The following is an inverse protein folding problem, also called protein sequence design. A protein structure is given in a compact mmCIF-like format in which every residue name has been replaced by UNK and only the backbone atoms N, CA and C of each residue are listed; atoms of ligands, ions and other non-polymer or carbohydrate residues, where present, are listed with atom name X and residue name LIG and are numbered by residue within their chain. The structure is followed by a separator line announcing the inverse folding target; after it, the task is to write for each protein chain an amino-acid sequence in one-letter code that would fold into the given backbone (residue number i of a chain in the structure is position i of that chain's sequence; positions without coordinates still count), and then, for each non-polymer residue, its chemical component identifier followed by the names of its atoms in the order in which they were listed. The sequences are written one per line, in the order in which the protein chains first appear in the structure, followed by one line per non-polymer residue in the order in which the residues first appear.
data_IF_251130089273
#
_entry.id   IF_251130089273
#
_cell.length_a   1.000
_cell.length_b   1.000
_cell.length_c   1.000
_cell.angle_alpha   90.00
_cell.angle_beta   90.00
_cell.angle_gamma   90.00
#
_symmetry.space_group_name_H-M   'P 1'
#
loop_
_entity.id
_entity.type
_entity.pdbx_description
1 polymer ?
#
# COMPACT_ATOMS: atom_id res chain seq x y z
N UNK A 1 -79.15 80.43 -43.06
CA UNK A 1 -79.12 78.96 -42.30
C UNK A 1 -77.58 79.29 -40.86
N UNK A 2 -78.03 79.26 -39.80
CA UNK A 2 -77.21 78.45 -38.89
C UNK A 2 -75.68 79.00 -38.82
N UNK A 3 -75.26 79.44 -37.58
CA UNK A 3 -75.62 80.03 -35.71
C UNK A 3 -74.07 80.63 -35.12
N UNK A 4 -74.76 81.98 -34.91
CA UNK A 4 -74.12 82.73 -33.83
C UNK A 4 -72.76 82.11 -33.09
N UNK A 5 -71.76 83.46 -33.03
CA UNK A 5 -71.74 84.39 -32.43
C UNK A 5 -72.17 84.58 -30.83
N UNK A 6 -71.66 85.50 -29.60
CA UNK A 6 -71.19 87.01 -29.60
C UNK A 6 -70.92 87.07 -28.00
N UNK A 7 -69.90 87.02 -27.71
CA UNK A 7 -68.81 88.06 -27.31
C UNK A 7 -69.89 89.21 -25.90
N UNK A 8 -68.52 89.85 -25.22
CA UNK A 8 -69.06 90.31 -24.01
C UNK A 8 -69.95 91.63 -24.28
N UNK A 9 -70.72 92.32 -22.84
CA UNK A 9 -69.82 92.96 -22.31
C UNK A 9 -70.49 93.49 -20.39
N UNK A 10 -69.65 94.24 -19.80
CA UNK A 10 -69.52 95.01 -18.72
C UNK A 10 -70.72 95.44 -17.97
N UNK A 11 -70.92 95.30 -16.73
CA UNK A 11 -71.15 97.05 -16.15
C UNK A 11 -71.14 96.27 -14.13
N UNK A 12 -71.20 98.08 -13.61
CA UNK A 12 -71.25 98.10 -12.48
C UNK A 12 -72.08 97.29 -11.56
N UNK A 13 -71.70 97.49 -10.25
CA UNK A 13 -72.21 98.45 -8.77
C UNK A 13 -72.46 97.53 -8.08
N UNK A 14 -72.11 98.15 -6.51
CA UNK A 14 -72.68 98.04 -5.35
C UNK A 14 -73.93 97.96 -4.90
N UNK A 15 -74.47 97.60 -3.89
CA UNK A 15 -74.66 97.48 -2.61
C UNK A 15 -74.83 96.48 -1.53
N UNK A 16 -74.45 96.47 -0.41
CA UNK A 16 -74.76 95.98 0.87
C UNK A 16 -76.01 95.91 1.09
N UNK A 17 -76.60 95.21 2.17
CA UNK A 17 -76.47 94.89 2.97
C UNK A 17 -76.99 93.63 3.73
N UNK A 18 -76.76 93.20 5.23
CA UNK A 18 -77.29 92.27 6.29
C UNK A 18 -77.70 91.36 5.59
N UNK A 19 -77.36 90.18 6.64
CA UNK A 19 -78.02 89.00 6.90
C UNK A 19 -77.31 87.37 7.59
N UNK A 20 -77.21 87.83 8.52
CA UNK A 20 -76.81 85.95 9.28
C UNK A 20 -75.63 85.18 9.29
N UNK A 21 -74.60 85.61 10.03
CA UNK A 21 -73.65 84.68 10.61
C UNK A 21 -74.31 83.39 11.03
N UNK A 22 -73.98 82.13 10.65
CA UNK A 22 -74.28 81.28 12.14
C UNK A 22 -73.73 80.23 11.95
N UNK A 23 -72.43 80.19 12.62
CA UNK A 23 -71.53 78.96 12.81
C UNK A 23 -71.89 77.97 13.81
N UNK A 24 -72.37 76.94 12.80
CA UNK A 24 -72.04 75.19 13.70
C UNK A 24 -71.14 75.02 14.41
N UNK A 25 -71.44 74.41 15.72
CA UNK A 25 -70.57 73.87 16.49
C UNK A 25 -70.78 72.48 16.31
N UNK A 26 -69.48 72.05 16.12
CA UNK A 26 -69.19 70.46 16.21
C UNK A 26 -68.42 69.70 17.14
N UNK A 27 -68.72 69.20 18.20
CA UNK A 27 -67.92 68.77 19.05
C UNK A 27 -67.28 67.50 18.95
N UNK A 28 -65.67 67.71 19.58
CA UNK A 28 -64.67 66.27 19.72
C UNK A 28 -64.84 66.22 20.95
N UNK A 29 -64.69 64.88 21.63
CA UNK A 29 -64.21 64.54 22.54
C UNK A 29 -63.16 64.15 22.99
N UNK A 30 -63.13 64.52 24.34
CA UNK A 30 -61.51 63.61 24.91
C UNK A 30 -60.41 64.47 25.08
N UNK A 31 -60.34 65.74 25.63
CA UNK A 31 -59.01 66.87 25.84
C UNK A 31 -58.19 66.26 27.19
N UNK A 32 -57.13 65.22 27.01
CA UNK A 32 -56.47 64.94 28.29
C UNK A 32 -55.37 65.85 28.38
N UNK A 33 -55.35 67.11 29.93
CA UNK A 33 -54.15 67.61 30.06
C UNK A 33 -53.03 67.37 29.70
N UNK A 34 -51.76 67.96 29.00
CA UNK A 34 -50.45 67.13 29.19
C UNK A 34 -50.06 67.52 30.28
N UNK A 35 -49.48 65.94 30.87
CA UNK A 35 -48.63 65.91 32.27
C UNK A 35 -47.67 66.72 32.00
N UNK A 36 -47.10 67.59 33.26
CA UNK A 36 -45.59 68.30 32.58
C UNK A 36 -44.69 67.19 33.01
N UNK A 37 -43.47 67.69 31.84
CA UNK A 37 -42.59 66.58 30.97
C UNK A 37 -41.80 66.03 31.92
N UNK A 38 -41.51 64.47 31.81
CA UNK A 38 -40.82 64.24 32.88
C UNK A 38 -38.93 64.84 32.98
N UNK A 39 -38.34 64.96 33.73
CA UNK A 39 -37.00 65.37 33.56
C UNK A 39 -36.27 64.75 32.21
N UNK A 40 -35.62 64.84 31.25
CA UNK A 40 -34.54 65.10 30.37
C UNK A 40 -33.93 64.09 30.83
N UNK A 41 -33.79 62.67 30.84
CA UNK A 41 -32.55 61.56 31.41
C UNK A 41 -31.17 62.35 31.39
N UNK A 42 -30.46 63.03 32.14
CA UNK A 42 -29.47 63.80 32.18
C UNK A 42 -28.48 62.63 31.15
N UNK A 43 -27.32 63.71 30.09
CA UNK A 43 -26.67 62.78 29.67
C UNK A 43 -26.04 62.33 29.90
N UNK A 44 -25.48 60.99 29.63
CA UNK A 44 -24.89 59.90 30.06
C UNK A 44 -23.77 60.65 30.64
N UNK A 45 -23.35 60.50 31.51
CA UNK A 45 -21.85 60.94 32.25
C UNK A 45 -21.06 60.26 31.41
N UNK A 46 -19.55 60.56 30.61
CA UNK A 46 -18.87 60.12 30.11
C UNK A 46 -17.85 58.63 30.64
N UNK A 47 -18.82 57.40 30.62
CA UNK A 47 -18.45 56.40 31.32
C UNK A 47 -17.26 56.19 30.50
N UNK A 48 -16.27 56.26 30.53
CA UNK A 48 -14.83 55.13 30.46
C UNK A 48 -15.14 54.22 29.60
N UNK A 49 -15.34 54.00 28.33
CA UNK A 49 -15.24 52.94 27.38
C UNK A 49 -14.33 51.66 27.99
N UNK A 50 -15.15 51.02 28.69
CA UNK A 50 -14.86 49.77 28.69
C UNK A 50 -13.57 49.32 27.97
N UNK A 51 -12.43 49.03 28.57
CA UNK A 51 -11.20 48.42 27.58
C UNK A 51 -11.26 47.94 27.19
N UNK A 52 -11.03 47.93 25.52
CA UNK A 52 -11.41 47.05 24.75
C UNK A 52 -10.42 45.73 24.91
N UNK A 53 -10.75 44.45 24.67
CA UNK A 53 -10.09 43.26 25.20
C UNK A 53 -8.76 43.50 23.68
N UNK A 54 -7.69 43.80 24.06
CA UNK A 54 -6.53 43.42 22.77
C UNK A 54 -6.43 41.76 23.09
N UNK A 55 -6.60 40.70 21.72
CA UNK A 55 -6.06 39.86 22.03
C UNK A 55 -4.34 39.53 22.14
N UNK A 56 -4.01 38.94 22.89
CA UNK A 56 -2.30 38.23 22.73
C UNK A 56 -2.10 37.69 21.04
N UNK A 57 -1.67 38.68 20.48
CA UNK A 57 -1.31 38.28 18.92
C UNK A 57 -0.11 37.23 19.00
N UNK A 58 0.30 35.84 18.63
CA UNK A 58 1.55 35.89 18.69
C UNK A 58 1.84 35.63 16.87
N UNK A 59 2.67 37.03 16.81
CA UNK A 59 3.17 37.15 15.42
C UNK A 59 4.08 36.18 15.32
N UNK A 60 5.02 36.29 14.24
CA UNK A 60 6.08 35.66 13.67
C UNK A 60 7.57 36.55 14.14
N UNK A 61 7.38 38.12 14.05
CA UNK A 61 8.20 39.12 14.25
C UNK A 61 8.31 39.73 15.39
N UNK A 62 9.28 40.43 16.19
CA UNK A 62 9.31 41.01 17.18
C UNK A 62 8.46 42.17 17.25
N UNK A 63 7.97 42.63 15.98
CA UNK A 63 7.13 43.96 15.53
C UNK A 63 6.14 43.67 15.43
N UNK A 64 5.90 42.78 15.22
CA UNK A 64 4.49 41.62 14.90
C UNK A 64 3.84 41.23 16.37
N UNK A 65 4.80 41.31 17.43
CA UNK A 65 4.29 40.29 18.33
C UNK A 65 3.92 41.49 19.36
N UNK A 66 4.70 42.83 19.23
CA UNK A 66 4.37 44.20 20.10
C UNK A 66 3.37 44.63 19.42
N UNK A 67 3.18 44.67 18.33
CA UNK A 67 1.98 45.11 17.36
C UNK A 67 0.40 44.48 17.59
N UNK A 68 0.52 43.35 18.40
CA UNK A 68 -0.62 42.47 18.22
C UNK A 68 -1.94 42.81 18.56
N UNK A 69 -2.51 44.07 19.72
CA UNK A 69 -3.17 44.53 20.29
C UNK A 69 -3.86 45.49 19.24
N UNK A 70 -2.95 46.15 18.62
CA UNK A 70 -2.62 47.83 17.88
C UNK A 70 -3.43 47.08 16.19
N UNK A 71 -2.72 46.20 15.92
CA UNK A 71 -3.61 45.32 14.21
C UNK A 71 -4.56 44.08 14.86
N UNK A 72 -4.99 44.21 15.99
CA UNK A 72 -6.59 43.39 15.94
C UNK A 72 -7.37 44.53 16.57
N UNK A 73 -6.94 45.41 17.04
CA UNK A 73 -7.94 46.70 17.29
C UNK A 73 -8.13 47.47 15.85
N UNK A 74 -7.08 47.66 14.67
CA UNK A 74 -7.48 47.81 13.26
C UNK A 74 -8.94 47.65 12.85
N UNK A 75 -8.39 46.07 12.64
CA UNK A 75 -9.97 45.25 12.08
C UNK A 75 -11.42 45.84 12.95
N UNK A 76 -10.99 45.90 13.88
CA UNK A 76 -12.28 46.09 14.83
C UNK A 76 -12.98 47.48 14.39
N UNK A 77 -12.11 48.60 14.37
CA UNK A 77 -12.50 49.71 14.30
C UNK A 77 -12.74 50.47 13.33
N UNK A 78 -12.25 49.38 11.91
CA UNK A 78 -12.66 49.73 10.23
C UNK A 78 -14.22 49.52 10.13
N UNK A 79 -14.65 48.27 11.46
CA UNK A 79 -16.18 47.59 11.52
C UNK A 79 -16.81 48.52 12.34
N UNK A 80 -16.97 49.03 13.16
CA UNK A 80 -17.19 50.31 13.90
C UNK A 80 -17.97 51.11 13.55
N UNK A 81 -19.47 51.34 13.41
CA UNK A 81 -20.39 51.96 12.57
C UNK A 81 -20.83 53.46 13.85
N UNK A 82 -20.70 53.19 15.41
CA UNK A 82 -20.75 54.20 16.10
C UNK A 82 -20.11 54.12 17.32
N UNK A 83 -19.09 55.12 17.58
CA UNK A 83 -18.48 54.86 19.26
C UNK A 83 -19.11 56.26 19.83
N UNK A 84 -19.42 55.34 21.19
CA UNK A 84 -19.80 56.53 22.18
C UNK A 84 -19.06 57.79 22.61
N UNK A 85 -17.65 57.33 22.71
CA UNK A 85 -16.39 58.49 23.48
C UNK A 85 -15.41 58.45 22.31
N UNK A 86 -15.10 59.25 21.57
CA UNK A 86 -14.43 58.88 20.49
C UNK A 86 -12.44 59.49 21.54
N UNK A 87 -12.72 60.28 22.13
CA UNK A 87 -11.63 60.89 23.13
C UNK A 87 -10.97 59.90 24.10
N UNK A 88 -12.12 59.03 24.52
CA UNK A 88 -11.09 58.19 25.90
C UNK A 88 -10.79 56.85 24.68
N UNK A 89 -11.32 56.47 23.27
CA UNK A 89 -10.58 55.48 22.48
C UNK A 89 -9.04 56.08 22.31
N UNK A 90 -9.24 57.50 21.94
CA UNK A 90 -7.70 57.63 21.24
C UNK A 90 -6.71 57.92 22.67
N UNK A 91 -7.52 58.22 23.92
CA UNK A 91 -6.44 58.38 25.14
C UNK A 91 -5.84 56.86 25.25
N UNK A 92 -6.72 55.85 24.91
CA UNK A 92 -6.35 53.75 25.12
C UNK A 92 -5.52 53.30 23.66
N UNK A 93 -5.78 54.30 22.56
CA UNK A 93 -5.00 53.88 21.49
C UNK A 93 -3.54 54.22 22.19
N UNK A 94 -3.48 55.61 22.59
CA UNK A 94 -1.86 56.32 22.54
C UNK A 94 -1.27 55.71 23.64
N UNK A 95 -1.91 54.72 24.74
CA UNK A 95 -1.49 53.86 25.84
C UNK A 95 -1.06 52.67 25.34
N UNK A 96 -1.88 51.81 24.26
CA UNK A 96 -1.20 50.61 23.57
C UNK A 96 -0.11 50.94 22.78
N UNK A 97 -0.13 52.55 22.01
CA UNK A 97 1.09 52.66 21.35
C UNK A 97 2.73 52.59 22.87
N UNK A 98 2.47 53.29 23.78
CA UNK A 98 3.44 52.96 24.57
C UNK A 98 3.39 51.89 25.01
N UNK A 99 2.53 50.61 24.90
CA UNK A 99 3.23 49.56 25.64
C UNK A 99 3.83 48.73 24.40
N UNK A 100 3.16 48.90 23.12
CA UNK A 100 4.10 48.91 22.04
C UNK A 100 5.25 48.97 21.71
N UNK A 101 5.98 50.39 22.07
CA UNK A 101 7.10 50.71 22.16
C UNK A 101 8.01 49.90 23.27
N UNK A 102 7.63 49.97 24.56
CA UNK A 102 7.68 49.12 25.31
C UNK A 102 8.02 47.70 25.21
N UNK A 103 7.42 46.82 24.39
CA UNK A 103 7.78 45.53 23.95
C UNK A 103 8.26 44.92 22.82
N UNK A 104 8.25 46.47 22.25
CA UNK A 104 9.21 46.08 20.68
C UNK A 104 10.87 46.18 21.27
N UNK A 105 10.96 47.50 22.12
CA UNK A 105 12.47 47.60 22.71
C UNK A 105 12.60 46.18 23.43
N UNK A 106 12.00 45.36 24.43
CA UNK A 106 11.97 44.67 25.24
C UNK A 106 12.34 43.57 24.71
N UNK A 107 12.37 43.25 23.33
CA UNK A 107 12.51 42.40 22.41
C UNK A 107 13.31 42.54 21.67
N UNK A 108 14.21 43.46 21.68
CA UNK A 108 15.70 44.04 21.12
C UNK A 108 15.62 44.72 20.09
N UNK A 109 14.45 44.97 19.17
CA UNK A 109 14.37 46.13 18.15
C UNK A 109 14.86 47.57 18.67
N UNK A 110 15.41 47.51 17.40
CA UNK A 110 16.58 48.78 17.21
C UNK A 110 15.53 50.11 17.39
N UNK A 111 15.57 50.68 18.24
CA UNK A 111 14.88 52.31 18.56
C UNK A 111 14.51 52.93 17.09
N UNK A 112 15.05 53.36 16.37
CA UNK A 112 14.66 53.55 14.96
C UNK A 112 13.85 53.04 13.96
N UNK A 113 13.93 51.79 14.31
CA UNK A 113 12.68 50.31 13.47
C UNK A 113 11.51 50.62 14.44
N UNK A 114 11.43 51.31 15.64
CA UNK A 114 10.43 51.08 16.98
C UNK A 114 9.55 52.33 16.10
N UNK A 115 10.28 53.76 15.71
CA UNK A 115 9.55 54.61 15.75
C UNK A 115 9.22 55.01 14.46
N UNK A 116 9.92 54.21 13.19
CA UNK A 116 9.19 53.77 12.10
C UNK A 116 8.19 53.06 12.15
N UNK A 117 7.94 51.61 12.85
CA UNK A 117 6.48 50.87 12.65
C UNK A 117 5.74 51.57 13.65
N UNK A 118 6.16 52.51 15.00
CA UNK A 118 4.95 52.95 15.39
C UNK A 118 4.31 54.62 14.65
N UNK A 119 5.00 54.98 13.39
CA UNK A 119 4.23 55.99 13.06
C UNK A 119 3.56 55.35 11.97
N UNK A 120 3.80 53.87 11.30
CA UNK A 120 3.38 53.15 10.23
C UNK A 120 1.62 53.06 11.11
N UNK A 121 1.55 52.19 12.36
CA UNK A 121 0.67 52.15 13.30
C UNK A 121 -0.49 53.41 13.29
N UNK A 122 0.83 54.63 13.72
CA UNK A 122 -0.65 55.36 13.86
C UNK A 122 -1.47 55.63 12.97
N UNK A 123 -0.92 55.83 11.86
CA UNK A 123 -1.28 56.61 10.21
C UNK A 123 -2.60 55.47 10.23
N UNK A 124 -2.21 54.10 10.41
CA UNK A 124 -3.23 52.94 9.76
C UNK A 124 -4.81 53.13 10.76
N UNK A 125 -4.08 53.37 12.10
CA UNK A 125 -5.29 53.78 13.01
C UNK A 125 -6.04 55.11 12.27
N UNK A 126 -5.37 55.80 12.01
CA UNK A 126 -5.76 57.22 12.62
C UNK A 126 -6.60 57.19 11.13
N UNK A 127 -6.27 56.33 9.95
CA UNK A 127 -7.13 56.03 8.81
C UNK A 127 -8.49 55.01 8.85
N UNK A 128 -7.75 54.61 9.67
CA UNK A 128 -9.33 53.30 9.68
C UNK A 128 -10.40 54.26 10.95
N UNK A 129 -9.80 54.94 11.17
CA UNK A 129 -11.00 55.78 12.36
C UNK A 129 -11.51 56.53 11.07
N UNK A 130 -10.75 57.66 10.38
CA UNK A 130 -11.26 58.65 9.58
C UNK A 130 -12.07 57.93 8.42
N UNK A 131 -11.86 56.55 8.43
CA UNK A 131 -12.83 55.74 7.20
C UNK A 131 -14.52 55.90 7.70
N UNK A 132 -14.60 55.45 8.89
CA UNK A 132 -15.92 55.24 9.68
C UNK A 132 -16.50 56.57 9.46
N UNK A 133 -18.19 57.07 9.64
CA UNK A 133 -18.92 57.67 10.02
C UNK A 133 -18.68 58.86 10.80
N UNK A 134 -18.34 57.86 12.27
CA UNK A 134 -18.42 58.60 13.03
C UNK A 134 -16.86 59.14 13.70
N UNK A 135 -15.58 58.84 12.90
CA UNK A 135 -14.81 59.52 12.63
C UNK A 135 -14.12 61.03 12.26
N UNK A 136 -14.94 61.01 11.00
CA UNK A 136 -15.08 62.48 10.45
C UNK A 136 -15.77 63.29 11.32
N UNK A 137 -16.76 63.26 11.66
CA UNK A 137 -17.85 63.90 12.30
C UNK A 137 -17.39 63.78 13.81
N UNK A 138 -16.11 63.52 14.48
CA UNK A 138 -15.29 63.91 15.74
C UNK A 138 -13.97 64.45 15.73
N UNK A 139 -13.58 65.18 16.36
CA UNK A 139 -12.38 66.09 16.69
C UNK A 139 -11.25 65.39 16.50
N UNK A 140 -11.29 63.95 16.17
CA UNK A 140 -10.36 62.69 15.69
C UNK A 140 -9.20 63.36 14.81
N UNK A 141 -9.84 64.12 13.53
CA UNK A 141 -8.86 64.63 12.56
C UNK A 141 -8.20 65.82 12.80
N UNK A 142 -8.68 66.50 14.07
CA UNK A 142 -7.47 67.67 14.30
C UNK A 142 -6.87 66.82 15.76
N UNK A 143 -6.50 65.81 16.49
CA UNK A 143 -6.21 65.35 17.30
C UNK A 143 -6.07 64.22 17.10
N UNK A 144 -5.45 63.93 15.84
CA UNK A 144 -5.08 62.30 15.56
C UNK A 144 -3.97 61.50 16.38
N UNK A 145 -3.60 60.42 16.43
CA UNK A 145 -2.77 59.60 16.58
C UNK A 145 -1.39 60.30 16.43
N UNK A 146 -1.45 60.69 15.14
CA UNK A 146 -0.58 60.69 14.20
C UNK A 146 0.54 61.71 14.55
N UNK A 147 -0.48 63.06 14.27
CA UNK A 147 -0.16 64.25 15.37
C UNK A 147 0.50 64.46 16.50
N UNK A 148 -0.80 64.06 17.31
CA UNK A 148 -0.29 63.72 19.20
C UNK A 148 1.43 63.46 19.19
N UNK A 149 1.31 61.77 18.17
CA UNK A 149 2.73 61.61 18.84
C UNK A 149 4.14 61.79 17.88
N UNK A 150 4.19 62.24 16.07
CA UNK A 150 4.62 62.26 15.70
C UNK A 150 4.67 63.64 15.29
N UNK A 151 3.54 64.88 15.58
CA UNK A 151 3.23 66.05 15.17
C UNK A 151 3.43 66.08 13.61
N UNK A 152 2.94 65.19 12.68
CA UNK A 152 2.30 65.07 11.62
C UNK A 152 0.94 64.90 11.16
N UNK A 153 0.47 65.51 10.26
CA UNK A 153 -0.94 65.33 9.93
C UNK A 153 -1.05 64.27 8.70
N UNK A 154 -0.12 64.05 7.93
CA UNK A 154 0.06 63.18 6.48
C UNK A 154 0.98 62.44 6.78
N UNK A 155 0.26 61.25 7.18
CA UNK A 155 1.14 59.92 6.97
C UNK A 155 1.24 59.11 5.79
N UNK A 156 0.00 58.84 5.14
CA UNK A 156 -0.38 58.13 3.97
C UNK A 156 0.69 58.03 2.74
N UNK A 157 1.53 59.01 2.48
CA UNK A 157 2.65 59.01 1.66
C UNK A 157 3.64 58.45 1.67
N UNK A 158 4.34 58.95 3.01
CA UNK A 158 5.50 58.88 4.14
C UNK A 158 5.47 57.27 4.42
N UNK A 159 4.68 56.44 4.77
CA UNK A 159 4.35 54.64 4.71
C UNK A 159 4.65 54.25 3.84
N UNK A 160 4.19 54.93 2.48
CA UNK A 160 4.73 53.84 1.39
C UNK A 160 6.00 54.48 0.86
N UNK A 161 6.75 55.08 0.87
CA UNK A 161 8.12 55.98 0.80
C UNK A 161 8.88 54.92 1.46
N UNK A 162 8.66 54.65 3.06
CA UNK A 162 9.15 53.97 4.22
C UNK A 162 9.08 52.34 3.45
N UNK A 163 8.07 51.98 2.95
CA UNK A 163 7.59 50.84 2.51
C UNK A 163 8.55 50.34 1.21
N UNK A 164 8.63 51.42 -0.14
CA UNK A 164 10.21 51.32 -1.06
C UNK A 164 11.13 51.19 -0.60
N UNK A 165 11.55 52.19 0.67
CA UNK A 165 12.79 51.83 1.17
C UNK A 165 13.18 50.56 1.58
N UNK A 166 12.27 49.82 2.42
CA UNK A 166 12.28 48.48 2.75
C UNK A 166 12.62 47.52 1.73
N UNK A 167 11.66 47.62 0.62
CA UNK A 167 11.81 46.72 -0.25
C UNK A 167 13.61 47.28 -1.53
N UNK A 168 13.94 48.56 -0.87
CA UNK A 168 15.31 48.41 -1.71
C UNK A 168 16.41 47.43 -0.80
N UNK A 169 16.03 47.20 0.88
CA UNK A 169 16.72 46.36 1.24
C UNK A 169 15.92 45.54 2.66
N UNK A 170 15.57 44.81 2.07
CA UNK A 170 14.71 43.67 2.73
C UNK A 170 15.05 43.00 3.71
N UNK A 171 16.32 42.22 3.30
CA UNK A 171 17.31 41.43 4.52
C UNK A 171 17.02 42.20 5.91
N UNK A 172 17.49 43.37 5.79
CA UNK A 172 17.92 44.46 7.08
C UNK A 172 16.56 44.86 7.84
N UNK A 173 15.70 44.99 6.91
CA UNK A 173 14.39 45.52 7.47
C UNK A 173 13.60 44.93 7.57
N UNK A 174 13.45 43.72 7.55
CA UNK A 174 11.71 42.42 7.20
C UNK A 174 11.36 42.66 8.40
N UNK A 175 11.45 42.81 9.49
CA UNK A 175 10.35 42.72 10.36
C UNK A 175 9.90 43.64 10.43
N UNK A 176 9.70 44.99 10.31
CA UNK A 176 9.33 46.11 9.68
C UNK A 176 8.68 46.09 8.18
N UNK A 177 9.65 45.59 7.04
CA UNK A 177 8.08 45.08 6.25
C UNK A 177 7.00 43.98 6.02
N UNK A 178 7.16 43.31 6.93
CA UNK A 178 6.04 42.45 7.34
C UNK A 178 4.87 43.10 8.28
N UNK A 179 5.26 44.29 8.61
CA UNK A 179 4.41 44.83 9.56
C UNK A 179 3.49 45.79 8.69
N UNK A 180 4.03 46.17 7.82
CA UNK A 180 3.68 47.45 6.44
C UNK A 180 3.11 46.48 5.45
N UNK A 181 3.37 45.18 5.58
CA UNK A 181 2.50 44.29 5.20
C UNK A 181 1.31 43.65 5.47
N UNK A 182 1.35 43.58 6.38
CA UNK A 182 -0.06 43.52 7.84
C UNK A 182 -0.88 44.41 7.54
N UNK A 183 -0.52 45.87 7.56
CA UNK A 183 -1.50 47.14 7.83
C UNK A 183 -1.90 47.15 6.73
N UNK A 184 -1.42 47.18 5.11
CA UNK A 184 -1.93 46.72 3.92
C UNK A 184 -3.25 46.09 3.96
N UNK A 185 -2.86 44.41 4.07
CA UNK A 185 -3.37 43.51 4.21
C UNK A 185 -4.85 43.54 5.14
N UNK A 186 -4.45 44.63 6.16
CA UNK A 186 -5.83 45.06 6.87
C UNK A 186 -6.71 46.32 6.43
N UNK A 187 -6.25 46.43 5.02
CA UNK A 187 -6.74 47.55 4.65
C UNK A 187 -6.53 48.93 4.55
N UNK A 188 -5.40 49.10 5.21
CA UNK A 188 -4.74 50.39 4.85
C UNK A 188 -4.31 51.01 3.72
N UNK A 189 -4.85 51.89 2.99
CA UNK A 189 -4.98 52.36 1.79
C UNK A 189 -3.59 53.59 1.32
N UNK A 190 -3.53 54.37 2.68
CA UNK A 190 -2.87 56.13 2.52
C UNK A 190 -3.28 56.40 0.86
N UNK A 191 -1.97 57.11 0.16
CA UNK A 191 -2.04 57.80 -0.92
C UNK A 191 -2.97 57.21 -2.32
N UNK A 192 -3.23 55.58 -2.08
CA UNK A 192 -3.70 55.24 -2.82
C UNK A 192 -5.38 54.88 -3.15
N UNK A 193 -6.01 55.63 -1.91
CA UNK A 193 -7.50 56.02 -1.82
C UNK A 193 -7.62 57.11 -2.49
N UNK A 194 -7.10 57.91 -3.07
CA UNK A 194 -7.41 59.14 -3.53
C UNK A 194 -6.80 58.78 -5.21
N UNK A 195 -6.35 58.18 -5.40
CA UNK A 195 -5.32 57.97 -6.68
C UNK A 195 -6.27 57.43 -7.71
N UNK A 196 -6.29 57.78 -9.18
CA UNK A 196 -6.85 56.96 -10.30
C UNK A 196 -6.53 55.68 -10.44
N UNK A 197 -6.66 54.81 -10.24
CA UNK A 197 -6.19 53.05 -10.28
C UNK A 197 -5.84 52.86 -8.96
N UNK A 198 -5.40 53.42 -8.10
CA UNK A 198 -5.07 53.52 -6.83
C UNK A 198 -5.23 51.82 -6.38
N UNK A 199 -6.40 51.31 -6.54
CA UNK A 199 -6.97 49.85 -5.47
C UNK A 199 -5.89 48.54 -6.43
N UNK A 200 -5.53 49.28 -7.66
CA UNK A 200 -5.04 48.33 -8.29
C UNK A 200 -3.42 48.36 -8.22
N UNK A 201 -2.78 49.93 -8.65
CA UNK A 201 -1.49 49.65 -7.68
C UNK A 201 -1.20 49.30 -6.65
N UNK A 202 -1.92 49.16 -5.90
CA UNK A 202 -2.09 49.02 -4.15
C UNK A 202 -2.08 47.57 -4.15
N UNK A 203 -3.05 47.05 -5.18
CA UNK A 203 -3.16 45.35 -4.81
C UNK A 203 -1.88 44.89 -5.37
N UNK A 204 -1.24 45.60 -6.78
CA UNK A 204 -0.14 45.10 -7.68
C UNK A 204 0.97 45.08 -6.26
N UNK A 205 1.43 46.22 -5.33
CA UNK A 205 2.34 46.34 -4.49
C UNK A 205 2.39 45.95 -3.02
N UNK A 206 0.81 45.56 -3.17
CA UNK A 206 1.14 44.16 -1.84
C UNK A 206 1.50 42.53 -2.64
N UNK A 207 0.99 42.08 -3.64
CA UNK A 207 1.65 41.04 -4.20
C UNK A 207 2.85 41.54 -4.50
N UNK A 208 3.59 42.37 -4.76
CA UNK A 208 5.15 43.02 -4.68
C UNK A 208 6.08 42.43 -3.52
N UNK A 209 5.08 42.88 -2.43
CA UNK A 209 5.88 42.92 -1.15
C UNK A 209 5.77 41.42 -0.47
N UNK A 210 4.60 40.71 -0.59
CA UNK A 210 4.14 38.85 -0.47
C UNK A 210 5.50 38.44 -1.09
N UNK A 211 5.76 38.60 -2.32
CA UNK A 211 6.59 37.78 -3.14
C UNK A 211 8.28 38.47 -2.66
N UNK A 212 8.08 39.25 -2.22
CA UNK A 212 9.94 39.77 -1.52
C UNK A 212 9.72 38.92 -0.38
N UNK A 213 8.56 39.22 0.69
CA UNK A 213 8.65 38.29 2.02
C UNK A 213 9.21 37.14 1.80
N UNK A 214 8.36 36.30 0.66
CA UNK A 214 8.26 35.02 0.84
C UNK A 214 9.91 34.59 0.06
N UNK A 215 10.69 35.40 -0.78
CA UNK A 215 12.00 35.02 -1.31
C UNK A 215 12.96 35.24 -0.38
N UNK A 216 12.62 36.10 0.83
CA UNK A 216 13.55 36.61 2.40
C UNK A 216 13.34 35.44 2.86
N UNK A 217 12.11 35.18 3.46
CA UNK A 217 11.83 33.99 4.83
C UNK A 217 12.12 32.76 4.59
N UNK A 218 12.01 32.22 2.98
CA UNK A 218 11.60 31.40 2.16
C UNK A 218 10.27 30.65 2.26
N UNK A 219 10.05 29.62 1.35
CA UNK A 219 8.59 28.93 1.29
C UNK A 219 7.85 28.71 2.24
N UNK A 220 6.92 29.50 2.78
CA UNK A 220 6.32 28.73 4.57
C UNK A 220 5.59 27.55 3.49
N UNK A 221 5.79 26.61 4.59
CA UNK A 221 5.26 24.55 4.61
C UNK A 221 3.62 25.39 3.97
N UNK A 222 3.88 24.74 2.97
CA UNK A 222 1.78 24.76 2.12
C UNK A 222 1.04 24.12 3.39
N UNK A 223 1.60 22.86 3.75
CA UNK A 223 0.77 21.68 3.95
C UNK A 223 -0.15 22.37 5.65
N UNK A 224 -1.47 22.04 5.36
CA UNK A 224 -2.51 22.74 5.82
C UNK A 224 -2.50 22.04 7.32
N UNK A 225 -1.50 21.36 7.62
CA UNK A 225 -1.81 20.21 9.33
C UNK A 225 -0.46 20.10 9.54
N UNK A 226 0.37 20.61 10.14
CA UNK A 226 1.03 20.24 10.79
C UNK A 226 2.06 18.70 10.88
N UNK A 227 0.87 17.80 10.74
CA UNK A 227 0.86 16.36 11.35
C UNK A 227 -0.01 15.66 9.79
N UNK A 228 -0.09 16.36 8.92
CA UNK A 228 -0.77 15.71 7.55
C UNK A 228 -0.53 14.41 6.93
N UNK A 229 0.28 13.57 7.61
CA UNK A 229 1.29 12.37 7.48
C UNK A 229 0.60 11.54 8.14
N UNK A 230 -0.51 10.90 8.06
CA UNK A 230 -1.86 9.87 8.45
C UNK A 230 -0.67 9.01 8.74
N UNK A 231 -1.18 8.75 10.44
CA UNK A 231 -0.65 7.36 10.80
C UNK A 231 0.23 6.46 9.60
N UNK A 232 1.33 6.27 9.41
CA UNK A 232 2.29 5.11 8.85
C UNK A 232 1.72 3.90 9.42
N UNK A 233 0.57 3.31 8.37
CA UNK A 233 -0.11 1.92 9.14
C UNK A 233 1.65 1.44 7.91
N UNK A 234 2.27 1.12 8.50
CA UNK A 234 3.29 0.29 7.58
C UNK A 234 2.42 -1.26 7.42
N UNK A 235 1.97 -1.22 5.78
CA UNK A 235 1.08 -1.94 5.52
C UNK A 235 2.25 -3.41 5.60
N UNK A 236 1.24 -4.49 6.27
CA UNK A 236 1.46 -5.53 6.37
C UNK A 236 1.72 -6.29 5.25
N UNK A 237 2.66 -5.90 4.67
CA UNK A 237 3.40 -6.66 3.31
C UNK A 237 3.55 -8.13 3.28
N UNK A 238 4.07 -8.69 4.10
CA UNK A 238 4.01 -10.48 4.23
C UNK A 238 2.33 -10.80 4.14
N UNK A 239 1.29 -10.62 5.19
CA UNK A 239 0.44 -10.92 4.81
C UNK A 239 -0.54 -10.18 3.92
N UNK A 240 -0.19 -9.92 2.91
CA UNK A 240 -1.10 -8.83 1.85
C UNK A 240 -0.37 -9.46 0.53
N UNK A 241 0.59 -10.41 0.49
CA UNK A 241 1.34 -10.31 -0.80
C UNK A 241 1.70 -12.45 -1.00
N UNK A 242 1.64 -12.52 0.42
CA UNK A 242 1.73 -14.24 0.22
C UNK A 242 0.43 -14.86 0.79
N UNK A 243 -0.54 -14.72 0.18
CA UNK A 243 -1.31 -16.05 0.27
C UNK A 243 -1.00 -17.60 1.70
N UNK A 244 -2.43 -17.51 2.26
CA UNK A 244 -1.96 -18.57 2.86
C UNK A 244 -1.53 -20.33 2.73
N UNK A 245 -1.99 -20.13 1.41
CA UNK A 245 -1.79 -21.61 0.89
C UNK A 245 -0.35 -21.79 0.20
N UNK A 246 0.38 -20.85 -0.17
CA UNK A 246 1.54 -20.66 -0.32
C UNK A 246 2.75 -21.43 0.70
N UNK A 247 2.35 -20.94 1.84
CA UNK A 247 2.72 -21.33 2.83
C UNK A 247 2.83 -22.96 3.32
N UNK A 248 1.39 -23.12 3.06
CA UNK A 248 0.98 -25.44 3.20
C UNK A 248 2.10 -25.48 1.90
N UNK A 249 1.87 -25.11 0.75
CA UNK A 249 2.54 -25.68 -0.66
C UNK A 249 4.41 -25.95 0.00
N UNK A 250 4.41 -24.45 0.39
CA UNK A 250 6.33 -24.93 0.89
C UNK A 250 6.24 -25.88 2.09
N UNK A 251 5.83 -26.07 3.46
CA UNK A 251 5.69 -27.01 3.84
C UNK A 251 5.55 -28.71 3.24
N UNK A 252 4.58 -28.39 2.49
CA UNK A 252 4.36 -29.87 1.47
C UNK A 252 5.47 -30.33 1.12
N UNK A 253 5.91 -29.76 0.21
CA UNK A 253 7.45 -29.60 -0.51
C UNK A 253 7.91 -30.12 0.11
N UNK A 254 8.47 -29.18 1.55
CA UNK A 254 9.45 -29.79 2.14
C UNK A 254 9.67 -30.84 3.08
N UNK A 255 8.29 -31.44 3.01
CA UNK A 255 7.81 -32.64 3.84
C UNK A 255 8.39 -33.85 2.76
N UNK A 256 7.92 -33.66 1.95
CA UNK A 256 8.20 -34.63 0.51
C UNK A 256 9.20 -34.74 0.20
N UNK A 257 10.15 -33.88 0.17
CA UNK A 257 11.69 -34.04 -0.23
C UNK A 257 12.28 -34.58 1.20
N UNK A 258 12.04 -34.19 2.32
CA UNK A 258 12.59 -35.24 3.30
C UNK A 258 12.10 -36.64 3.13
N UNK A 259 10.55 -36.90 3.09
CA UNK A 259 10.25 -38.29 2.95
C UNK A 259 10.81 -38.81 2.06
N UNK A 260 11.33 -38.28 0.70
CA UNK A 260 12.45 -38.89 -0.62
C UNK A 260 14.17 -39.16 0.03
N UNK A 261 14.30 -38.42 0.72
CA UNK A 261 15.68 -38.19 1.35
C UNK A 261 15.65 -39.54 2.45
N UNK A 262 14.71 -39.69 3.13
CA UNK A 262 14.44 -40.70 4.02
C UNK A 262 14.18 -42.04 3.15
N UNK A 263 14.00 -42.09 2.43
CA UNK A 263 13.26 -43.52 1.36
C UNK A 263 14.87 -43.66 0.78
N UNK A 264 15.32 -42.59 -0.04
CA UNK A 264 16.73 -42.98 -0.83
C UNK A 264 17.76 -43.61 0.82
N UNK A 265 17.69 -43.07 1.74
CA UNK A 265 18.63 -43.27 2.84
C UNK A 265 18.62 -44.39 3.27
N UNK A 266 16.51 -45.05 3.93
CA UNK A 266 16.59 -46.14 3.85
C UNK A 266 17.26 -47.57 2.87
N UNK A 267 17.16 -47.18 1.74
CA UNK A 267 17.05 -48.16 0.42
C UNK A 267 18.74 -48.04 0.48
N UNK A 268 19.47 -47.03 0.94
CA UNK A 268 21.16 -47.49 0.82
C UNK A 268 21.63 -48.59 2.32
N UNK A 269 20.77 -47.98 3.04
CA UNK A 269 20.98 -48.90 4.54
C UNK A 269 20.69 -50.52 4.00
N UNK A 270 19.51 -50.57 3.37
CA UNK A 270 19.15 -51.99 3.11
C UNK A 270 19.59 -53.05 2.05
N UNK A 271 20.22 -52.48 1.46
CA UNK A 271 21.36 -53.07 0.37
C UNK A 271 22.61 -53.87 1.06
N UNK A 272 23.34 -53.62 1.49
CA UNK A 272 23.76 -54.73 2.54
C UNK A 272 23.22 -55.37 2.89
N UNK A 273 22.28 -55.22 3.76
CA UNK A 273 21.68 -56.34 5.17
C UNK A 273 21.30 -57.51 3.92
N UNK A 274 20.32 -57.17 2.83
CA UNK A 274 20.01 -57.91 1.67
C UNK A 274 21.14 -58.50 1.02
N UNK A 275 22.10 -58.44 0.90
CA UNK A 275 23.16 -58.96 0.20
C UNK A 275 23.98 -59.96 1.29
N UNK A 276 24.00 -59.55 2.53
CA UNK A 276 24.41 -60.80 3.71
C UNK A 276 23.27 -61.59 3.98
N UNK A 277 21.73 -61.74 3.80
CA UNK A 277 20.55 -62.52 3.80
C UNK A 277 20.91 -63.55 2.80
N UNK A 278 21.17 -62.76 1.09
CA UNK A 278 21.62 -64.11 0.29
C UNK A 278 22.82 -64.91 0.45
N UNK A 279 24.10 -64.58 0.91
CA UNK A 279 25.35 -64.95 0.94
C UNK A 279 25.12 -66.03 2.38
N UNK A 280 23.80 -66.45 3.27
CA UNK A 280 23.94 -66.30 4.22
C UNK A 280 22.12 -68.35 3.99
N UNK A 281 22.20 -67.88 2.56
CA UNK A 281 21.69 -68.72 1.74
C UNK A 281 21.78 -70.09 0.82
N UNK A 282 23.68 -69.61 1.03
CA UNK A 282 24.57 -70.61 0.53
C UNK A 282 24.89 -71.42 1.30
N UNK A 283 24.55 -71.28 2.95
CA UNK A 283 25.32 -72.36 3.86
C UNK A 283 24.92 -74.12 2.98
N UNK A 284 26.34 -74.66 2.70
CA UNK A 284 25.86 -76.00 1.97
C UNK A 284 25.22 -76.62 3.20
N UNK A 285 24.19 -76.69 3.09
CA UNK A 285 23.48 -78.08 3.89
C UNK A 285 24.02 -79.25 3.08
N UNK A 286 24.90 -79.39 4.90
CA UNK A 286 25.64 -80.77 4.84
C UNK A 286 24.32 -82.29 3.96
N UNK A 287 24.41 -82.50 2.69
CA UNK A 287 23.58 -82.84 2.19
C UNK A 287 24.11 -84.77 3.05
N UNK A 288 22.51 -85.07 3.27
CA UNK A 288 22.19 -86.41 4.30
C UNK A 288 22.32 -86.95 3.31
N UNK A 289 23.16 -87.94 2.77
CA UNK A 289 23.10 -88.52 1.67
C UNK A 289 21.52 -89.52 1.68
N UNK A 290 20.10 -89.31 0.71
CA UNK A 290 19.64 -89.78 0.63
C UNK A 290 19.26 -91.07 -0.03
N UNK A 291 18.13 -92.20 1.29
CA UNK A 291 18.40 -92.97 0.95
C UNK A 291 17.97 -93.52 -0.43
N UNK A 292 18.53 -94.26 -1.69
CA UNK A 292 18.27 -94.37 -2.55
C UNK A 292 16.85 -94.77 -3.19
N UNK A 293 16.04 -93.59 -3.59
CA UNK A 293 14.83 -93.59 -3.85
C UNK A 293 14.67 -94.14 -5.51
N UNK A 294 13.79 -95.26 -5.66
CA UNK A 294 14.04 -95.62 -7.25
C UNK A 294 13.39 -94.59 -8.07
N UNK A 295 14.37 -94.58 -9.42
CA UNK A 295 14.00 -93.40 -10.68
C UNK A 295 12.86 -93.06 -10.74
N UNK A 296 12.06 -92.65 -10.71
CA UNK A 296 10.72 -91.86 -10.97
C UNK A 296 10.73 -91.09 -12.39
N UNK A 297 10.57 -91.88 -13.01
CA UNK A 297 10.68 -91.00 -14.72
C UNK A 297 10.62 -89.22 -14.45
N UNK A 298 11.53 -88.77 -14.35
CA UNK A 298 11.34 -87.41 -14.58
C UNK A 298 11.01 -86.93 -15.90
N UNK A 299 9.97 -86.38 -16.35
CA UNK A 299 9.51 -85.84 -17.20
C UNK A 299 10.56 -84.89 -17.23
N UNK A 300 11.62 -84.91 -18.23
CA UNK A 300 12.48 -83.71 -18.69
C UNK A 300 11.67 -82.76 -19.45
N UNK A 301 12.07 -81.43 -18.75
CA UNK A 301 11.36 -79.85 -18.73
C UNK A 301 12.69 -79.75 -20.24
N UNK A 302 11.86 -79.85 -21.63
CA UNK A 302 12.79 -79.70 -22.63
C UNK A 302 12.04 -78.57 -23.16
N UNK A 303 12.45 -77.11 -22.77
CA UNK A 303 12.38 -75.92 -23.51
C UNK A 303 12.97 -75.85 -24.36
N UNK A 304 14.44 -76.29 -24.78
CA UNK A 304 14.93 -75.87 -26.10
C UNK A 304 14.09 -76.09 -27.62
N UNK A 305 13.30 -77.70 -27.44
CA UNK A 305 12.42 -77.36 -28.52
C UNK A 305 11.72 -76.67 -28.95
N UNK A 306 10.72 -75.91 -27.67
CA UNK A 306 9.75 -74.95 -28.28
C UNK A 306 10.20 -73.75 -28.19
N UNK A 307 11.46 -73.29 -28.05
CA UNK A 307 11.95 -71.80 -28.25
C UNK A 307 13.24 -71.93 -29.43
N UNK A 308 13.16 -72.96 -30.49
CA UNK A 308 14.26 -73.43 -31.51
C UNK A 308 14.56 -71.89 -32.01
N UNK A 309 13.80 -71.68 -32.57
CA UNK A 309 13.52 -70.71 -33.48
C UNK A 309 13.96 -69.09 -32.91
N UNK A 310 13.50 -68.55 -31.12
CA UNK A 310 13.98 -67.81 -30.75
C UNK A 310 15.31 -67.71 -30.19
N UNK A 311 16.06 -69.30 -30.19
CA UNK A 311 17.29 -69.27 -29.96
C UNK A 311 18.58 -69.38 -31.03
N UNK A 312 18.10 -69.54 -32.05
CA UNK A 312 18.44 -69.25 -33.40
C UNK A 312 18.39 -67.53 -33.93
N UNK A 313 16.91 -66.80 -33.62
CA UNK A 313 17.24 -65.33 -33.46
C UNK A 313 18.20 -64.20 -32.39
N UNK A 314 18.41 -65.61 -31.77
CA UNK A 314 19.36 -65.14 -30.18
C UNK A 314 18.68 -63.93 -29.58
N UNK A 315 17.70 -64.58 -29.31
CA UNK A 315 16.39 -63.10 -28.49
C UNK A 315 16.28 -64.48 -26.99
N UNK A 316 16.96 -65.20 -27.09
CA UNK A 316 16.94 -66.45 -25.92
C UNK A 316 17.43 -67.40 -25.97
N UNK A 317 18.63 -67.52 -24.72
CA UNK A 317 19.57 -69.00 -24.18
C UNK A 317 18.56 -69.63 -23.69
N UNK A 318 18.70 -71.02 -23.91
CA UNK A 318 18.17 -72.41 -22.98
C UNK A 318 19.37 -72.73 -22.99
N UNK A 319 18.89 -73.76 -21.19
CA UNK A 319 20.17 -74.87 -20.81
C UNK A 319 19.36 -75.41 -20.61
N UNK A 320 18.52 -76.65 -21.08
CA UNK A 320 18.23 -77.83 -20.25
C UNK A 320 18.91 -78.96 -19.70
N UNK A 321 18.99 -79.21 -18.16
CA UNK A 321 19.33 -79.78 -17.29
C UNK A 321 18.99 -81.51 -17.09
N UNK A 322 18.84 -81.85 -16.60
CA UNK A 322 18.41 -83.33 -15.46
C UNK A 322 17.78 -83.15 -15.24
N UNK A 323 17.41 -81.78 -13.77
CA UNK A 323 15.89 -81.88 -12.66
C UNK A 323 15.74 -80.24 -13.35
N UNK A 324 16.02 -79.28 -14.42
CA UNK A 324 15.31 -78.18 -14.61
C UNK A 324 15.85 -77.38 -16.16
N UNK A 325 15.47 -77.21 -16.22
CA UNK A 325 15.08 -76.07 -17.61
C UNK A 325 15.36 -74.62 -17.35
N UNK A 326 16.52 -73.74 -17.94
CA UNK A 326 16.60 -72.69 -17.62
C UNK A 326 16.62 -71.71 -18.93
N UNK A 327 15.39 -70.73 -19.38
CA UNK A 327 15.62 -69.83 -20.20
C UNK A 327 16.26 -68.07 -19.60
N UNK A 328 17.14 -67.95 -20.61
CA UNK A 328 17.73 -66.85 -20.21
C UNK A 328 17.25 -65.44 -20.98
N UNK A 329 17.18 -64.55 -20.54
CA UNK A 329 16.50 -63.26 -21.45
C UNK A 329 17.46 -61.89 -21.30
N UNK A 330 17.81 -61.47 -21.94
CA UNK A 330 18.67 -60.26 -21.69
C UNK A 330 17.73 -59.08 -21.40
N UNK A 331 18.16 -58.51 -20.33
CA UNK A 331 17.49 -57.09 -19.30
C UNK A 331 17.24 -55.95 -20.59
N UNK A 332 18.20 -55.46 -21.40
CA UNK A 332 17.78 -54.57 -22.03
C UNK A 332 17.30 -54.59 -23.07
N UNK A 333 17.01 -55.54 -23.50
CA UNK A 333 16.53 -55.90 -25.07
C UNK A 333 14.96 -55.98 -24.40
N UNK A 334 14.66 -57.29 -23.54
CA UNK A 334 13.81 -57.09 -22.72
C UNK A 334 12.78 -55.56 -21.93
N UNK A 335 13.26 -55.20 -21.06
CA UNK A 335 12.70 -53.93 -20.41
C UNK A 335 13.58 -52.39 -21.22
N UNK A 336 12.75 -51.32 -20.97
CA UNK A 336 14.13 -50.12 -21.28
C UNK A 336 14.55 -50.18 -19.92
N UNK A 337 15.98 -48.73 -20.03
CA UNK A 337 16.65 -48.86 -18.74
C UNK A 337 15.79 -48.00 -17.83
N UNK A 338 16.16 -48.60 -16.76
CA UNK A 338 15.06 -48.03 -15.28
C UNK A 338 13.48 -48.43 -15.00
N UNK A 339 13.27 -49.38 -16.54
CA UNK A 339 11.97 -49.88 -15.94
C UNK A 339 11.82 -51.14 -15.89
N UNK A 340 10.60 -51.51 -15.66
CA UNK A 340 10.40 -53.29 -14.95
C UNK A 340 9.76 -53.65 -16.13
N UNK A 341 8.76 -52.90 -17.30
CA UNK A 341 7.76 -53.02 -18.30
C UNK A 341 8.21 -53.46 -19.54
N UNK A 342 7.80 -54.81 -19.78
CA UNK A 342 8.35 -55.49 -20.67
C UNK A 342 7.98 -54.38 -21.85
N UNK A 343 9.14 -54.17 -23.14
CA UNK A 343 8.63 -54.12 -24.64
C UNK A 343 7.69 -54.98 -25.07
N UNK A 344 6.72 -54.13 -25.98
CA UNK A 344 5.38 -54.37 -26.65
C UNK A 344 6.30 -55.28 -27.95
N UNK A 345 7.32 -55.58 -28.10
CA UNK A 345 8.16 -56.12 -29.58
C UNK A 345 8.27 -57.50 -28.84
N UNK A 346 8.10 -57.78 -27.45
CA UNK A 346 8.69 -59.07 -26.74
C UNK A 346 7.58 -59.16 -26.09
N UNK A 347 6.22 -58.79 -25.99
CA UNK A 347 5.49 -59.64 -26.05
C UNK A 347 4.88 -61.27 -26.59
N UNK A 348 5.17 -61.10 -28.30
CA UNK A 348 4.87 -62.19 -28.85
C UNK A 348 5.71 -63.26 -27.93
N UNK A 349 7.11 -62.94 -27.53
CA UNK A 349 7.89 -63.80 -27.02
C UNK A 349 7.77 -64.66 -25.86
N UNK A 350 7.18 -63.79 -24.73
CA UNK A 350 6.89 -63.65 -23.41
C UNK A 350 5.33 -65.07 -23.60
N UNK A 351 4.90 -64.92 -24.94
CA UNK A 351 3.26 -65.53 -25.61
C UNK A 351 4.11 -67.17 -25.29
N UNK A 352 5.15 -67.34 -26.67
CA UNK A 352 5.62 -68.60 -26.84
C UNK A 352 6.32 -69.23 -25.73
N UNK A 353 6.94 -68.33 -24.46
CA UNK A 353 7.41 -68.72 -23.44
C UNK A 353 6.42 -69.52 -22.71
N UNK A 354 5.38 -68.87 -22.24
CA UNK A 354 4.11 -68.90 -21.81
C UNK A 354 3.75 -70.44 -22.29
N UNK A 355 3.64 -70.36 -23.64
CA UNK A 355 2.59 -71.52 -24.23
C UNK A 355 3.90 -73.19 -23.95
N UNK A 356 4.83 -72.62 -24.06
CA UNK A 356 5.87 -73.85 -23.68
C UNK A 356 5.98 -74.25 -22.51
N UNK A 357 6.06 -73.25 -20.93
CA UNK A 357 5.59 -73.86 -19.84
C UNK A 357 4.50 -74.40 -19.55
N UNK A 358 3.54 -74.07 -20.58
CA UNK A 358 1.81 -74.75 -19.71
C UNK A 358 1.79 -75.72 -20.37
N UNK A 359 2.76 -76.67 -21.30
CA UNK A 359 3.07 -77.91 -21.56
C UNK A 359 3.42 -78.83 -20.95
N UNK A 360 4.25 -78.12 -19.45
CA UNK A 360 5.15 -79.18 -19.27
C UNK A 360 5.36 -79.10 -17.40
N UNK A 361 4.90 -79.75 -16.77
CA UNK A 361 4.69 -80.06 -14.88
C UNK A 361 5.94 -79.12 -14.53
N UNK A 362 5.81 -78.90 -13.27
CA UNK A 362 6.58 -78.39 -12.82
C UNK A 362 6.73 -76.79 -11.92
N UNK A 363 7.76 -76.58 -11.17
CA UNK A 363 7.55 -74.79 -10.34
C UNK A 363 8.32 -74.15 -11.35
N UNK A 364 7.87 -72.67 -11.39
CA UNK A 364 8.26 -71.86 -12.48
C UNK A 364 9.26 -71.09 -11.30
N UNK A 365 10.49 -70.71 -11.32
CA UNK A 365 10.88 -69.14 -10.56
C UNK A 365 11.45 -68.71 -11.77
N UNK A 366 11.13 -67.22 -11.65
CA UNK A 366 11.66 -66.14 -12.52
C UNK A 366 12.65 -65.59 -11.59
N UNK A 367 13.99 -65.08 -11.25
CA UNK A 367 14.90 -64.53 -11.46
C UNK A 367 15.28 -63.38 -12.13
N UNK A 368 15.33 -62.14 -11.22
CA UNK A 368 15.78 -61.40 -11.74
C UNK A 368 16.70 -60.96 -11.36
N UNK A 369 18.04 -60.31 -12.23
CA UNK A 369 19.28 -59.49 -12.03
C UNK A 369 19.38 -58.20 -12.64
N UNK A 370 20.43 -57.38 -12.23
CA UNK A 370 20.97 -56.40 -12.43
C UNK A 370 22.22 -56.34 -12.39
N UNK A 371 23.27 -55.34 -12.44
CA UNK A 371 24.66 -55.62 -12.73
C UNK A 371 25.38 -54.62 -11.50
N UNK A 372 26.02 -54.06 -11.48
CA UNK A 372 26.66 -53.31 -10.52
C UNK A 372 26.52 -51.54 -10.24
N UNK A 373 25.91 -51.35 -11.09
CA UNK A 373 25.81 -49.77 -11.40
C UNK A 373 24.53 -49.56 -10.58
N UNK A 374 24.64 -48.65 -9.14
CA UNK A 374 23.73 -48.24 -8.70
C UNK A 374 22.60 -47.90 -9.42
N UNK A 375 21.03 -47.97 -9.10
CA UNK A 375 20.10 -46.86 -9.58
C UNK A 375 19.41 -46.40 -8.09
N UNK A 376 18.61 -45.21 -8.47
CA UNK A 376 17.85 -44.25 -7.24
C UNK A 376 17.29 -43.56 -7.83
N UNK A 377 15.74 -43.97 -8.11
CA UNK A 377 15.42 -43.38 -9.03
C UNK A 377 13.92 -42.99 -8.10
N UNK A 378 12.71 -42.22 -8.18
CA UNK A 378 11.44 -42.51 -7.35
C UNK A 378 10.92 -43.79 -7.52
N UNK A 379 10.52 -44.50 -8.47
CA UNK A 379 9.94 -45.61 -8.73
C UNK A 379 10.51 -47.08 -8.10
N UNK A 380 12.13 -46.98 -8.47
CA UNK A 380 13.09 -48.18 -7.89
C UNK A 380 13.90 -47.48 -6.89
N UNK A 381 14.51 -47.56 -5.72
CA UNK A 381 15.64 -46.73 -5.14
C UNK A 381 16.37 -47.52 -5.18
N UNK A 382 16.76 -49.00 -5.31
CA UNK A 382 17.78 -49.68 -5.19
C UNK A 382 17.72 -51.15 -6.37
N UNK A 383 18.50 -51.86 -6.74
CA UNK A 383 19.27 -52.65 -7.69
C UNK A 383 18.17 -53.74 -7.27
N UNK A 384 18.19 -54.28 -6.22
CA UNK A 384 17.39 -55.04 -5.57
C UNK A 384 15.93 -55.18 -5.84
N UNK A 385 15.30 -53.83 -5.79
CA UNK A 385 13.61 -53.37 -5.71
C UNK A 385 13.57 -53.73 -7.50
N UNK A 386 14.24 -52.78 -8.37
CA UNK A 386 14.44 -52.92 -9.95
C UNK A 386 14.20 -54.53 -10.10
N UNK A 387 15.53 -55.35 -9.89
CA UNK A 387 15.88 -56.58 -10.40
C UNK A 387 14.34 -57.57 -9.72
N UNK A 388 13.75 -57.48 -8.73
CA UNK A 388 12.56 -57.67 -8.09
C UNK A 388 11.02 -57.74 -9.28
N UNK A 389 11.28 -56.00 -8.80
CA UNK A 389 9.94 -55.99 -9.78
C UNK A 389 9.90 -56.59 -11.29
N UNK A 390 10.92 -56.50 -11.67
CA UNK A 390 10.98 -57.31 -13.16
C UNK A 390 10.82 -58.84 -13.93
N UNK A 391 11.15 -59.60 -12.19
CA UNK A 391 10.33 -60.64 -12.24
C UNK A 391 9.13 -60.90 -12.12
N UNK A 392 8.75 -60.04 -11.20
CA UNK A 392 7.12 -60.44 -11.02
C UNK A 392 6.40 -59.62 -12.17
N UNK A 393 7.17 -58.60 -12.97
CA UNK A 393 5.88 -58.69 -14.35
C UNK A 393 6.30 -59.95 -14.78
N UNK A 394 7.45 -60.24 -15.32
CA UNK A 394 7.26 -61.29 -16.12
C UNK A 394 6.78 -62.69 -15.60
N UNK A 395 6.28 -62.95 -14.38
CA UNK A 395 5.52 -63.61 -13.44
C UNK A 395 3.96 -63.12 -13.86
N UNK A 396 3.02 -62.22 -13.98
CA UNK A 396 2.21 -61.96 -14.00
C UNK A 396 1.89 -62.46 -15.79
N UNK A 397 2.63 -61.98 -16.38
CA UNK A 397 2.65 -62.12 -17.55
C UNK A 397 2.63 -63.71 -18.51
N UNK A 398 3.36 -64.31 -17.31
CA UNK A 398 2.80 -66.07 -17.68
C UNK A 398 2.32 -66.78 -16.81
N UNK A 399 2.28 -66.13 -15.84
CA UNK A 399 0.90 -66.77 -14.76
C UNK A 399 -0.23 -66.56 -16.15
N UNK A 400 -0.86 -65.17 -15.97
CA UNK A 400 -1.92 -64.84 -16.76
C UNK A 400 -2.32 -65.92 -17.96
N UNK A 401 -1.22 -66.40 -18.96
CA UNK A 401 -1.41 -66.65 -19.59
C UNK A 401 -1.46 -68.28 -19.81
N UNK A 402 -0.64 -69.19 -18.98
CA UNK A 402 -1.10 -70.22 -17.83
C UNK A 402 -2.11 -70.24 -17.27
N UNK A 403 -2.88 -69.81 -16.89
CA UNK A 403 -3.99 -69.33 -15.92
C UNK A 403 -3.38 -70.55 -14.58
N UNK A 404 -2.13 -70.49 -14.09
CA UNK A 404 -1.60 -71.32 -13.27
C UNK A 404 -0.75 -70.74 -12.08
N UNK A 405 -0.99 -69.51 -11.75
CA UNK A 405 -0.59 -68.62 -11.04
C UNK A 405 0.41 -69.13 -9.10
N UNK A 406 -0.37 -70.20 -8.83
CA UNK A 406 0.57 -71.05 -8.04
C UNK A 406 1.82 -71.74 -8.52
N UNK A 407 2.18 -72.37 -9.45
CA UNK A 407 3.14 -72.67 -9.94
C UNK A 407 4.48 -71.70 -10.23
N UNK A 408 4.55 -69.87 -9.82
CA UNK A 408 5.33 -69.53 -10.22
C UNK A 408 5.80 -68.46 -9.30
N UNK A 409 7.11 -68.52 -8.88
CA UNK A 409 7.94 -67.34 -7.70
C UNK A 409 8.96 -66.85 -8.67
N UNK A 410 8.32 -65.40 -8.24
CA UNK A 410 9.55 -64.21 -8.55
C UNK A 410 10.49 -63.71 -7.65
N UNK A 411 11.89 -63.76 -7.78
CA UNK A 411 12.72 -63.37 -6.58
C UNK A 411 13.74 -62.27 -7.47
N UNK A 412 13.96 -61.13 -7.11
CA UNK A 412 15.41 -60.30 -7.26
C UNK A 412 16.57 -60.58 -6.39
N UNK A 413 17.64 -61.04 -7.33
CA UNK A 413 18.76 -60.95 -6.89
C UNK A 413 19.75 -59.93 -7.33
N UNK A 414 19.54 -58.86 -7.29
CA UNK A 414 20.44 -57.71 -7.79
C UNK A 414 21.47 -57.83 -8.91
N UNK A 415 22.53 -57.79 -7.97
CA UNK A 415 23.98 -57.85 -8.54
C UNK A 415 24.99 -59.36 -8.25
N UNK A 416 23.95 -60.04 -7.38
CA UNK A 416 25.14 -60.79 -6.39
C UNK A 416 25.44 -62.10 -7.05
N UNK A 417 24.96 -62.34 -8.38
CA UNK A 417 25.19 -63.56 -8.97
C UNK A 417 25.19 -63.31 -10.29
N UNK A 418 26.74 -62.49 -10.68
CA UNK A 418 27.09 -62.04 -12.42
C UNK A 418 27.97 -63.34 -12.78
N UNK A 419 26.94 -63.32 -14.15
CA UNK A 419 27.66 -64.39 -15.02
C UNK A 419 28.43 -64.35 -15.73
N UNK A 420 29.01 -62.40 -15.96
CA UNK A 420 29.96 -61.89 -16.92
C UNK A 420 30.73 -60.60 -15.91
N UNK A 421 31.97 -60.05 -16.32
CA UNK A 421 32.86 -59.08 -15.56
C UNK A 421 31.55 -58.35 -15.79
N UNK A 422 31.91 -57.24 -14.64
CA UNK A 422 30.87 -55.80 -14.31
C UNK A 422 31.58 -54.77 -14.64
N UNK A 423 32.91 -55.48 -15.22
CA UNK A 423 34.26 -54.27 -15.56
C UNK A 423 33.70 -53.39 -16.81
N UNK A 424 33.27 -54.50 -18.00
CA UNK A 424 32.86 -54.26 -19.44
C UNK A 424 31.65 -53.74 -19.75
N UNK A 425 31.22 -52.96 -20.83
CA UNK A 425 29.56 -52.58 -20.91
C UNK A 425 28.59 -54.15 -21.80
N UNK A 426 29.41 -54.72 -21.90
CA UNK A 426 28.98 -56.01 -22.81
C UNK A 426 28.67 -57.33 -21.29
N UNK A 427 29.95 -57.19 -20.44
CA UNK A 427 29.68 -58.21 -19.21
C UNK A 427 28.55 -57.72 -18.43
N UNK A 428 28.36 -56.35 -18.31
CA UNK A 428 27.06 -55.84 -17.47
C UNK A 428 26.11 -56.09 -17.91
N UNK A 429 25.60 -56.04 -19.90
CA UNK A 429 24.59 -56.28 -20.38
C UNK A 429 24.36 -57.39 -20.11
N UNK A 430 25.16 -58.34 -19.92
CA UNK A 430 24.65 -60.06 -19.66
C UNK A 430 24.52 -60.21 -18.57
N UNK A 431 24.90 -59.46 -17.19
CA UNK A 431 24.34 -59.34 -15.77
C UNK A 431 22.90 -58.79 -15.67
N UNK A 432 22.72 -57.94 -16.38
CA UNK A 432 21.16 -57.79 -16.91
C UNK A 432 20.74 -58.21 -17.41
N UNK A 433 19.82 -59.78 -16.47
CA UNK A 433 19.19 -60.59 -17.31
C UNK A 433 18.13 -60.89 -16.65
N UNK A 434 17.18 -61.95 -16.55
CA UNK A 434 16.13 -62.01 -16.34
C UNK A 434 16.11 -63.86 -16.67
N UNK A 435 15.74 -65.07 -15.93
CA UNK A 435 16.00 -66.34 -15.48
C UNK A 435 14.34 -66.40 -15.25
N UNK A 436 14.22 -68.01 -15.95
CA UNK A 436 12.99 -68.66 -16.02
C UNK A 436 13.21 -69.65 -15.88
N UNK A 437 13.35 -70.49 -14.32
CA UNK A 437 13.56 -71.40 -14.19
C UNK A 437 12.49 -72.35 -13.69
N UNK A 438 12.50 -73.68 -14.75
CA UNK A 438 11.06 -74.61 -15.02
C UNK A 438 11.65 -75.92 -13.94
N UNK A 439 11.58 -75.64 -12.78
CA UNK A 439 11.92 -77.42 -11.86
C UNK A 439 11.12 -78.69 -12.31
N UNK A 440 11.82 -79.47 -12.23
CA UNK A 440 11.31 -81.20 -12.67
C UNK A 440 10.78 -81.57 -11.94
N UNK A 441 9.20 -82.28 -12.10
CA UNK A 441 8.42 -82.61 -11.01
C UNK A 441 8.72 -83.79 -9.95
N UNK A 442 8.67 -83.11 -8.75
CA UNK A 442 9.41 -84.03 -7.75
C UNK A 442 10.49 -83.42 -7.21
N UNK A 443 11.53 -82.75 -7.85
CA UNK A 443 12.25 -81.97 -7.28
C UNK A 443 11.73 -80.52 -5.88
N UNK A 444 11.59 -80.75 -5.00
CA UNK A 444 11.11 -79.10 -4.11
C UNK A 444 12.43 -78.95 -3.92
#
# INVERSE_FOLDING_TARGET
MSVNNDDWPSSNASPNPLGNDRTQFMPRPGGRAPQPAAPSPAAPLPVAAAPLPAGQAQGMNPLEQAAGSLLSLLTRLRSTLAHPAPASLRAQLLGYLRQFEQRAEAAGVARNEVLLARYALCTALDEAVLSTPWGSASEWGKQSLLITVHNEAWGGEKVFQLLEHCLQSPRERIDLLELLYLCMSLGFEGRYRVMHDGRSQLEALRERTASTLRSVRGERERELSPHWQGVQVMPDRLSRLVPPWVGLAVALALLLLLLFGLRLKLAADAEPVFRQIHALGEVPVQSIEPAVVKPRVVERPRLATFLSEDIRANRVAVQDGVDRSVVTIRGDELFASGSASIKDDFQPLMGRIADAIGRINGQVRITGHSDNRPIATLRFPSNWALSRARAEEVLQILAARTGQPQRFSAEGLSDTEPVASNATAEGRAKNRRVEITVLAEGVE
#
